data_IF_739897973721
#
_entry.id   IF_739897973721
#
_cell.length_a   1.000
_cell.length_b   1.000
_cell.length_c   1.000
_cell.angle_alpha   90.00
_cell.angle_beta   90.00
_cell.angle_gamma   90.00
#
_symmetry.space_group_name_H-M   'P 1'
#
loop_
_entity.id
_entity.type
_entity.pdbx_description
1 polymer ?
#
# COMPACT_ATOMS: atom_id res chain seq x y z
N UNK A 1 23.48 16.94 -21.16
CA UNK A 1 23.20 17.76 -19.80
C UNK A 1 22.91 17.19 -18.35
N UNK A 2 24.32 17.76 -17.43
CA UNK A 2 24.67 17.41 -16.38
C UNK A 2 23.34 17.67 -15.52
N UNK A 3 22.74 17.19 -14.84
CA UNK A 3 21.64 17.55 -13.53
C UNK A 3 22.46 17.74 -12.64
N UNK A 4 23.16 19.09 -12.77
CA UNK A 4 23.09 19.48 -11.42
C UNK A 4 22.80 19.33 -9.86
N UNK A 5 23.43 18.14 -9.09
CA UNK A 5 23.31 18.12 -7.60
C UNK A 5 22.45 16.52 -7.52
N UNK A 6 22.19 15.58 -8.14
CA UNK A 6 22.13 14.69 -7.97
C UNK A 6 23.29 13.65 -7.78
N UNK A 7 23.40 12.64 -6.84
CA UNK A 7 24.85 12.00 -6.35
C UNK A 7 24.37 10.81 -7.29
N UNK A 8 25.53 10.03 -8.00
CA UNK A 8 25.70 9.10 -8.79
C UNK A 8 26.66 7.94 -8.10
N UNK A 9 26.18 7.08 -8.06
CA UNK A 9 27.63 5.92 -6.89
C UNK A 9 28.40 5.60 -7.77
N UNK A 10 28.24 5.68 -9.39
CA UNK A 10 29.25 5.99 -10.28
C UNK A 10 29.68 4.35 -10.72
N UNK A 11 28.88 3.03 -10.18
CA UNK A 11 29.12 2.12 -10.46
C UNK A 11 28.68 1.33 -11.36
N UNK A 12 29.44 0.57 -12.31
CA UNK A 12 28.70 -0.35 -13.24
C UNK A 12 27.72 -1.52 -12.57
N UNK A 13 27.00 -1.41 -11.93
CA UNK A 13 26.50 -2.29 -11.05
C UNK A 13 24.60 -2.00 -11.14
N UNK A 14 23.61 -3.09 -11.54
CA UNK A 14 22.01 -2.85 -11.95
C UNK A 14 21.48 -2.18 -10.64
N UNK A 15 21.71 -3.07 -9.35
CA UNK A 15 21.34 -2.37 -7.82
C UNK A 15 22.01 -0.48 -7.71
N UNK A 16 23.23 -0.60 -8.01
CA UNK A 16 23.04 1.17 -8.18
C UNK A 16 22.69 1.83 -9.11
N UNK A 17 22.52 1.91 -10.34
CA UNK A 17 21.54 2.46 -11.19
C UNK A 17 20.12 2.46 -10.51
N UNK A 18 19.27 1.29 -10.01
CA UNK A 18 18.71 1.54 -9.17
C UNK A 18 18.32 2.21 -8.16
N UNK A 19 19.32 2.40 -7.32
CA UNK A 19 19.34 3.96 -5.91
C UNK A 19 19.79 4.98 -6.75
N UNK A 20 20.52 4.82 -7.85
CA UNK A 20 20.89 6.21 -8.80
C UNK A 20 19.10 6.57 -9.03
N UNK A 21 18.25 6.16 -9.68
CA UNK A 21 16.53 6.37 -9.46
C UNK A 21 16.11 6.95 -8.68
N UNK A 22 15.82 5.31 -7.69
CA UNK A 22 14.94 5.60 -6.69
C UNK A 22 15.81 5.50 -5.03
N UNK A 23 16.62 5.65 -4.81
CA UNK A 23 17.37 5.80 -3.38
C UNK A 23 17.13 6.49 -2.89
N UNK A 24 16.54 7.86 -3.05
CA UNK A 24 16.61 9.21 -2.37
C UNK A 24 15.38 8.94 -1.47
N UNK A 25 15.49 9.62 -0.51
CA UNK A 25 14.43 10.11 0.32
C UNK A 25 13.16 9.83 -0.05
N UNK A 26 12.24 9.30 0.25
CA UNK A 26 10.54 9.56 0.17
C UNK A 26 10.38 9.14 -1.57
N UNK A 27 11.22 8.66 -2.45
CA UNK A 27 11.38 8.16 -4.00
C UNK A 27 10.09 7.08 -4.00
N UNK A 28 10.59 5.88 -3.32
CA UNK A 28 9.66 4.81 -3.16
C UNK A 28 8.57 4.96 -2.53
N UNK A 29 8.08 6.15 -1.72
CA UNK A 29 7.04 6.14 -0.87
C UNK A 29 5.84 6.85 -1.95
N UNK A 30 6.50 8.14 -3.02
CA UNK A 30 5.96 8.33 -3.97
C UNK A 30 5.45 6.96 -5.37
N UNK A 31 6.37 6.49 -5.44
CA UNK A 31 6.04 5.19 -5.93
C UNK A 31 4.84 4.11 -5.70
N UNK A 32 4.73 4.40 -4.01
CA UNK A 32 3.67 3.30 -3.35
C UNK A 32 2.43 3.66 -3.71
N UNK A 33 2.80 5.29 -3.47
CA UNK A 33 1.23 6.07 -3.34
C UNK A 33 0.33 5.74 -4.98
N UNK A 34 1.53 5.82 -5.79
CA UNK A 34 1.17 5.77 -7.30
C UNK A 34 1.03 4.43 -7.97
N UNK A 35 1.19 3.39 -7.08
CA UNK A 35 1.11 2.38 -7.82
C UNK A 35 -0.81 2.07 -7.38
N UNK A 36 -0.91 2.79 -6.73
CA UNK A 36 -2.40 2.53 -6.49
C UNK A 36 -3.24 3.37 -7.70
N UNK A 37 -2.75 3.76 -8.26
CA UNK A 37 -3.61 4.80 -9.62
C UNK A 37 -3.18 5.98 -9.32
N UNK A 38 -3.27 6.82 -10.69
CA UNK A 38 -2.62 8.61 -10.26
C UNK A 38 -3.49 9.19 -9.61
N UNK A 39 -2.66 10.42 -9.02
CA UNK A 39 -2.86 11.26 -8.36
C UNK A 39 -2.24 13.00 -8.83
N UNK A 40 -3.11 13.92 -7.88
CA UNK A 40 -2.70 15.03 -7.83
C UNK A 40 -1.62 15.27 -7.18
N UNK A 41 -1.08 16.28 -7.24
CA UNK A 41 0.09 16.84 -6.26
C UNK A 41 -0.43 16.78 -4.99
N UNK A 42 -1.86 17.47 -4.62
CA UNK A 42 -1.98 17.53 -3.23
C UNK A 42 -2.54 16.63 -2.95
N UNK A 43 -3.12 15.12 -3.10
CA UNK A 43 -3.54 14.08 -2.88
C UNK A 43 -1.97 13.43 -2.62
N UNK A 44 -1.00 13.47 -3.04
CA UNK A 44 0.26 12.63 -3.18
C UNK A 44 1.16 13.63 -1.79
N UNK A 45 0.80 14.53 -1.78
CA UNK A 45 1.48 15.12 -0.60
C UNK A 45 1.12 14.97 0.28
N UNK A 46 -0.37 14.81 0.53
CA UNK A 46 -1.05 14.89 1.87
C UNK A 46 -0.78 12.88 2.23
N UNK A 47 -0.56 11.72 1.15
CA UNK A 47 -0.99 10.95 1.32
C UNK A 47 0.96 10.32 1.72
N UNK A 48 1.55 10.64 1.03
CA UNK A 48 3.32 10.78 1.80
C UNK A 48 3.90 10.98 3.14
N UNK A 49 2.53 12.21 3.17
CA UNK A 49 2.83 12.77 4.82
C UNK A 49 3.66 13.53 5.02
N UNK A 50 5.09 13.57 5.80
CA UNK A 50 5.85 14.65 6.38
C UNK A 50 7.16 15.05 5.17
N UNK A 51 6.71 15.20 3.97
CA UNK A 51 7.88 15.11 3.14
C UNK A 51 7.43 16.81 3.00
N UNK A 52 8.94 17.72 3.00
CA UNK A 52 8.49 18.83 2.00
C UNK A 52 7.86 18.83 1.56
N UNK A 53 6.76 20.21 1.08
CA UNK A 53 6.80 20.09 -0.91
C UNK A 53 7.98 20.79 -1.67
N UNK A 54 8.76 21.51 -1.31
CA UNK A 54 9.93 21.76 -2.25
C UNK A 54 11.13 20.35 -2.29
N UNK A 55 10.52 19.48 -1.18
CA UNK A 55 11.56 17.51 -1.70
C UNK A 55 10.41 17.38 -2.27
N UNK A 56 9.25 16.92 -2.05
CA UNK A 56 8.41 16.47 -3.14
C UNK A 56 8.66 16.96 -4.54
N UNK A 57 8.28 17.94 -4.85
CA UNK A 57 8.42 18.53 -6.09
C UNK A 57 9.79 18.40 -6.79
N UNK A 58 10.73 17.90 -6.01
CA UNK A 58 11.99 17.68 -6.35
C UNK A 58 12.06 16.60 -6.65
N UNK A 59 11.42 15.35 -6.14
CA UNK A 59 11.39 14.47 -5.88
C UNK A 59 10.88 13.83 -7.63
N UNK A 60 9.24 14.34 -7.72
CA UNK A 60 8.40 14.19 -8.80
C UNK A 60 9.33 14.43 -9.97
N UNK A 61 10.47 15.51 -10.26
CA UNK A 61 10.83 16.19 -11.20
C UNK A 61 11.81 14.76 -11.39
N UNK A 62 12.54 14.48 -10.72
CA UNK A 62 14.08 13.32 -10.67
C UNK A 62 13.36 11.75 -11.04
N UNK A 63 11.73 11.69 -10.48
CA UNK A 63 11.75 10.59 -10.77
C UNK A 63 10.78 10.63 -12.81
N UNK A 64 10.23 11.88 -12.90
CA UNK A 64 9.45 12.21 -13.78
C UNK A 64 11.23 12.00 -15.10
N UNK A 65 12.10 12.50 -14.67
CA UNK A 65 13.59 12.87 -15.28
C UNK A 65 14.19 11.29 -15.81
N UNK A 66 13.81 10.28 -14.59
CA UNK A 66 14.12 8.92 -14.68
C UNK A 66 13.37 8.35 -15.60
N UNK A 67 12.29 8.58 -16.43
CA UNK A 67 10.91 8.14 -16.56
C UNK A 67 10.12 6.95 -15.64
N UNK A 68 10.33 6.94 -14.49
CA UNK A 68 9.36 6.58 -13.34
C UNK A 68 8.21 6.77 -13.23
N UNK A 69 7.97 7.99 -13.12
CA UNK A 69 6.76 8.88 -13.29
C UNK A 69 6.25 9.40 -14.31
N UNK A 70 4.92 9.78 -14.82
CA UNK A 70 4.67 10.82 -16.01
C UNK A 70 3.81 11.50 -15.18
N UNK A 71 3.58 12.64 -16.13
CA UNK A 71 2.75 13.98 -15.82
C UNK A 71 1.86 13.77 -16.67
N UNK A 72 0.53 13.36 -16.62
CA UNK A 72 -0.51 13.71 -17.79
C UNK A 72 -2.14 14.89 -17.26
N UNK A 73 -2.05 15.39 -18.24
CA UNK A 73 -3.37 16.68 -18.28
C UNK A 73 -4.56 15.71 -18.20
N UNK A 74 -5.48 15.95 -17.18
CA UNK A 74 -6.87 14.97 -17.42
C UNK A 74 -7.56 16.28 -18.41
N UNK A 75 -8.45 15.49 -19.53
CA UNK A 75 -9.48 16.64 -20.42
C UNK A 75 -10.75 17.08 -19.26
N UNK A 76 -11.41 17.85 -19.94
CA UNK A 76 -12.76 17.85 -19.29
C UNK A 76 -13.58 17.02 -19.53
N UNK A 77 -14.76 17.23 -18.04
CA UNK A 77 -14.66 18.18 -17.06
C UNK A 77 -13.80 18.41 -15.99
N UNK A 78 -12.79 17.22 -15.77
CA UNK A 78 -11.72 17.67 -14.60
C UNK A 78 -10.63 17.73 -14.85
N UNK A 79 -10.39 19.29 -15.97
CA UNK A 79 -9.06 19.30 -15.51
C UNK A 79 -8.28 19.97 -14.43
N UNK A 80 -6.90 18.54 -15.24
CA UNK A 80 -6.41 18.73 -14.18
C UNK A 80 -4.68 17.88 -14.15
N UNK A 81 -3.73 17.98 -13.67
CA UNK A 81 -2.69 17.57 -13.79
C UNK A 81 -2.42 16.46 -12.69
N UNK A 82 -1.49 15.18 -13.23
CA UNK A 82 -1.81 14.10 -12.13
C UNK A 82 -0.58 13.59 -12.28
N UNK A 83 0.00 12.90 -11.54
CA UNK A 83 1.21 12.24 -11.57
C UNK A 83 0.91 11.01 -11.48
N UNK A 84 1.41 9.68 -12.41
CA UNK A 84 0.64 8.21 -12.51
C UNK A 84 2.34 7.43 -12.38
N UNK A 85 2.80 5.87 -12.73
CA UNK A 85 3.55 5.40 -12.40
C UNK A 85 3.78 5.43 -14.21
N UNK A 86 4.89 5.50 -14.77
CA UNK A 86 5.11 4.38 -15.92
C UNK A 86 5.60 2.69 -16.04
N UNK A 87 5.29 2.33 -17.58
CA UNK A 87 5.96 1.37 -17.18
C UNK A 87 6.52 0.79 -16.85
N UNK A 88 8.11 1.26 -16.74
CA UNK A 88 9.40 1.31 -16.16
C UNK A 88 8.53 1.50 -14.45
N UNK A 89 8.07 2.05 -13.94
CA UNK A 89 7.65 2.31 -12.62
C UNK A 89 6.71 1.46 -12.54
N UNK A 90 6.09 1.00 -12.94
CA UNK A 90 5.56 -0.13 -12.24
C UNK A 90 5.91 -1.37 -12.08
N UNK A 91 7.50 -1.26 -13.52
CA UNK A 91 8.38 -2.47 -12.53
C UNK A 91 9.11 -2.41 -11.28
N UNK A 92 8.29 -1.38 -10.40
CA UNK A 92 8.92 -1.15 -8.96
C UNK A 92 7.98 -2.07 -8.14
N UNK A 93 6.63 -2.22 -8.34
CA UNK A 93 6.00 -2.59 -8.01
C UNK A 93 6.05 -4.03 -6.80
N UNK A 94 6.25 -4.99 -7.68
CA UNK A 94 7.33 -6.31 -6.87
C UNK A 94 8.28 -6.31 -5.80
N UNK A 95 9.38 -5.35 -6.44
CA UNK A 95 10.94 -5.40 -5.88
C UNK A 95 10.70 -4.75 -4.56
N UNK A 96 9.67 -3.37 -5.00
CA UNK A 96 8.79 -2.47 -3.25
C UNK A 96 8.34 -3.42 -2.09
N UNK A 97 7.27 -4.09 -2.60
CA UNK A 97 6.39 -5.07 -2.15
C UNK A 97 7.64 -6.20 -1.05
N UNK A 98 8.60 -6.48 -1.94
CA UNK A 98 9.68 -7.11 -1.50
C UNK A 98 10.55 -6.77 0.29
N UNK A 99 10.94 -5.49 -0.84
CA UNK A 99 11.57 -4.72 0.34
C UNK A 99 10.87 -4.27 1.47
N UNK A 100 9.43 -4.29 1.42
CA UNK A 100 8.20 -3.52 2.77
C UNK A 100 8.05 -5.27 3.46
N UNK A 101 8.32 -6.08 2.78
CA UNK A 101 8.27 -7.28 3.69
C UNK A 101 9.81 -7.64 4.44
N UNK A 102 10.69 -7.37 3.68
CA UNK A 102 12.25 -7.52 4.72
C UNK A 102 11.99 -6.63 5.43
N UNK A 103 11.38 -5.14 5.37
CA UNK A 103 10.93 -3.99 6.42
C UNK A 103 9.73 -4.16 7.65
N UNK A 104 9.21 -5.44 7.71
CA UNK A 104 8.30 -5.56 8.70
C UNK A 104 9.17 -6.55 9.37
N UNK A 105 10.41 -7.29 9.29
CA UNK A 105 11.18 -7.34 10.23
C UNK A 105 11.74 -5.93 11.26
N UNK A 106 11.95 -5.14 11.10
CA UNK A 106 11.66 -3.43 11.88
C UNK A 106 11.04 -3.10 12.07
N UNK A 107 9.29 -3.47 12.19
CA UNK A 107 8.49 -2.85 12.88
C UNK A 107 8.31 -3.43 14.13
N UNK A 108 7.09 -2.60 14.77
CA UNK A 108 6.99 -3.30 16.22
C UNK A 108 5.12 -3.31 15.93
N UNK A 109 4.44 -3.89 16.40
CA UNK A 109 2.94 -4.34 15.99
C UNK A 109 2.22 -2.88 16.60
N UNK A 110 2.87 -2.15 17.49
CA UNK A 110 2.20 -0.72 17.92
C UNK A 110 2.45 0.04 16.86
N UNK A 111 3.17 -0.12 16.11
CA UNK A 111 3.55 0.75 14.91
C UNK A 111 2.45 0.64 13.62
N UNK A 112 1.91 -0.38 13.29
CA UNK A 112 1.09 -1.04 12.38
C UNK A 112 -0.33 -0.70 13.22
N UNK A 113 -0.84 -0.40 14.61
CA UNK A 113 -1.82 -0.34 15.18
C UNK A 113 -2.65 1.81 14.44
N UNK A 114 -1.47 2.65 14.04
CA UNK A 114 -1.77 3.60 13.70
C UNK A 114 -2.05 3.35 12.34
N UNK A 115 -2.35 2.41 11.81
CA UNK A 115 -2.52 2.20 10.12
C UNK A 115 -3.88 3.23 9.50
N UNK A 116 -3.31 4.44 8.93
CA UNK A 116 -3.82 5.11 7.81
C UNK A 116 -4.66 3.94 6.98
N UNK A 117 -5.95 4.33 6.59
CA UNK A 117 -6.85 3.85 5.34
C UNK A 117 -5.80 3.96 3.95
N UNK A 118 -4.75 4.64 4.17
CA UNK A 118 -4.19 5.14 2.53
C UNK A 118 -3.14 4.28 2.45
N UNK A 119 -3.02 3.35 3.42
CA UNK A 119 -1.80 2.13 3.46
C UNK A 119 -2.45 0.89 3.78
N UNK A 120 -4.20 0.78 3.77
CA UNK A 120 -4.69 -0.64 3.53
C UNK A 120 -4.67 -1.65 2.86
N UNK A 121 -4.53 -0.82 1.51
CA UNK A 121 -4.24 -1.64 0.09
C UNK A 121 -2.90 -2.40 -0.36
N UNK A 122 -1.94 -1.17 0.40
CA UNK A 122 -0.79 -1.76 0.33
C UNK A 122 -0.22 -2.07 1.30
N UNK A 123 -0.64 -2.51 2.29
CA UNK A 123 -0.71 -3.54 3.36
C UNK A 123 -1.13 -4.80 3.32
N UNK A 124 -2.26 -5.10 2.46
CA UNK A 124 -2.69 -6.60 2.15
C UNK A 124 -1.77 -6.52 1.15
N UNK A 125 -1.16 -6.05 0.26
CA UNK A 125 -0.38 -6.17 -0.89
C UNK A 125 0.79 -6.85 0.12
N UNK A 126 1.73 -6.31 0.88
CA UNK A 126 2.93 -6.91 1.85
C UNK A 126 2.43 -8.31 2.61
N UNK A 127 1.34 -8.16 3.07
CA UNK A 127 0.95 -9.37 4.38
C UNK A 127 0.62 -10.61 3.26
N UNK A 128 -0.40 -10.58 2.02
CA UNK A 128 -0.92 -11.32 2.06
C UNK A 128 -0.11 -12.12 0.84
N UNK A 129 -0.13 -13.54 0.40
CA UNK A 129 0.62 -14.21 -0.72
C UNK A 129 -0.09 -15.26 -1.07
N UNK A 130 -0.57 -15.01 -2.08
CA UNK A 130 -2.02 -15.67 -2.28
C UNK A 130 -1.34 -17.45 -3.34
N UNK A 131 -1.27 -18.19 -3.23
CA UNK A 131 -0.40 -19.13 -3.74
C UNK A 131 -0.63 -18.96 -5.60
N UNK A 132 0.19 -19.38 -6.63
CA UNK A 132 0.00 -19.43 -7.83
C UNK A 132 -1.70 -19.48 -8.62
N UNK A 133 -2.10 -20.41 -8.34
CA UNK A 133 -3.37 -20.65 -8.91
C UNK A 133 -4.57 -20.26 -8.21
N UNK A 134 -4.51 -19.02 -6.95
CA UNK A 134 -5.47 -18.36 -6.65
C UNK A 134 -6.00 -17.43 -7.61
N UNK A 135 -7.33 -17.02 -7.63
CA UNK A 135 -7.94 -16.25 -8.67
C UNK A 135 -9.46 -15.91 -7.78
N UNK A 136 -9.32 -14.42 -7.17
CA UNK A 136 -10.25 -13.52 -6.21
C UNK A 136 -9.97 -11.89 -6.24
N UNK A 137 -11.38 -11.63 -6.39
CA UNK A 137 -11.24 -9.99 -6.07
C UNK A 137 -11.48 -9.56 -4.97
N UNK A 138 -11.17 -9.03 -4.25
CA UNK A 138 -11.54 -7.81 -2.59
C UNK A 138 -11.65 -7.28 -2.77
N UNK A 139 -12.71 -6.48 -2.84
CA UNK A 139 -13.08 -5.31 -1.90
C UNK A 139 -12.71 -4.38 -0.69
N UNK A 140 -12.20 -3.86 -0.37
CA UNK A 140 -11.99 -2.86 1.01
C UNK A 140 -12.96 -1.95 1.11
N UNK A 141 -13.70 -1.41 1.60
CA UNK A 141 -14.17 0.01 2.33
C UNK A 141 -13.95 0.44 3.45
N UNK A 142 -13.20 1.80 3.60
CA UNK A 142 -12.68 2.05 4.95
C UNK A 142 -12.54 3.44 5.25
N UNK A 143 -12.91 4.01 6.01
CA UNK A 143 -13.02 5.70 6.41
C UNK A 143 -13.30 6.63 4.95
N UNK A 144 -14.78 6.12 4.15
CA UNK A 144 -14.94 6.33 2.84
C UNK A 144 -13.93 6.30 1.74
N UNK A 145 -13.11 5.34 1.86
CA UNK A 145 -12.50 5.19 0.53
C UNK A 145 -12.32 4.07 0.49
N UNK A 146 -12.62 3.38 -0.99
CA UNK A 146 -12.53 2.29 -1.40
C UNK A 146 -11.39 1.38 -2.49
N UNK A 147 -10.99 0.28 -2.11
CA UNK A 147 -9.67 0.25 -3.10
C UNK A 147 -10.36 -1.52 -3.54
N UNK A 148 -9.80 -1.69 -4.50
CA UNK A 148 -9.79 -3.08 -5.31
C UNK A 148 -8.80 -3.94 -5.39
N UNK A 149 -8.69 -5.14 -5.19
CA UNK A 149 -7.33 -5.74 -5.11
C UNK A 149 -7.67 -6.98 -6.23
N UNK A 150 -6.66 -7.66 -6.42
CA UNK A 150 -7.12 -8.44 -7.57
C UNK A 150 -5.82 -9.71 -7.29
N UNK A 151 -6.38 -10.80 -6.77
CA UNK A 151 -5.04 -11.99 -6.90
C UNK A 151 -5.31 -12.16 -8.20
N UNK A 152 -3.96 -12.61 -8.81
CA UNK A 152 -4.09 -13.22 -10.15
C UNK A 152 -2.32 -13.77 -9.79
N UNK A 153 -2.10 -14.87 -10.21
CA UNK A 153 -0.80 -15.60 -10.70
C UNK A 153 0.28 -15.61 -9.40
N UNK A 154 -0.34 -16.19 -8.03
CA UNK A 154 0.72 -15.91 -6.94
C UNK A 154 0.78 -14.03 -6.64
N UNK A 155 -0.15 -13.12 -6.92
CA UNK A 155 0.37 -11.59 -7.02
C UNK A 155 -0.53 -10.65 -6.68
N UNK A 156 -1.45 -9.67 -5.80
CA UNK A 156 -2.15 -8.66 -5.36
C UNK A 156 -1.93 -7.74 -6.15
N UNK A 157 -2.80 -7.61 -6.97
CA UNK A 157 -2.79 -6.06 -7.50
C UNK A 157 -3.74 -5.59 -6.83
N UNK A 158 -3.35 -3.69 -6.94
CA UNK A 158 -4.33 -3.05 -6.03
C UNK A 158 -4.33 -1.69 -6.50
N UNK A 159 -5.76 -1.14 -6.41
CA UNK A 159 -5.91 0.20 -7.50
C UNK A 159 -6.96 0.82 -6.23
N UNK A 160 -7.23 2.88 -6.36
CA UNK A 160 -8.36 3.03 -5.40
C UNK A 160 -9.73 3.02 -6.51
N UNK A 161 -10.31 2.87 -5.58
CA UNK A 161 -12.00 3.23 -5.94
C UNK A 161 -12.65 1.31 -6.12
N UNK A 162 -13.34 0.82 -6.09
CA UNK A 162 -14.17 -0.39 -6.16
C UNK A 162 -14.29 -0.94 -7.34
N UNK A 163 -14.14 -2.59 -7.20
CA UNK A 163 -14.27 -3.47 -8.35
C UNK A 163 -15.58 -3.27 -8.58
N UNK A 164 -16.40 -3.83 -9.83
CA UNK A 164 -17.37 -4.02 -10.26
C UNK A 164 -18.42 -4.87 -9.35
N UNK A 165 -18.19 -6.10 -8.93
CA UNK A 165 -18.35 -7.21 -7.89
C UNK A 165 -17.54 -8.09 -7.48
N UNK A 166 -17.20 -7.88 -6.71
CA UNK A 166 -15.92 -8.62 -5.71
C UNK A 166 -16.36 -9.83 -5.33
N UNK A 167 -15.24 -10.79 -5.23
CA UNK A 167 -15.97 -11.95 -4.69
C UNK A 167 -16.14 -12.16 -3.04
N UNK A 168 -15.52 -11.10 -2.88
CA UNK A 168 -15.40 -10.58 -0.96
C UNK A 168 -15.77 -9.02 -0.83
N UNK A 169 -16.37 -8.16 0.15
CA UNK A 169 -16.03 -7.46 0.23
C UNK A 169 -16.10 -7.01 1.96
N UNK A 170 -14.90 -6.38 2.55
CA UNK A 170 -15.03 -6.03 4.14
C UNK A 170 -14.82 -4.47 3.85
N UNK A 171 -15.68 -4.47 5.05
CA UNK A 171 -16.08 -2.61 5.52
C UNK A 171 -15.89 -2.43 6.86
N UNK A 172 -14.96 -1.45 7.41
CA UNK A 172 -14.41 -1.20 8.65
C UNK A 172 -13.70 -0.21 9.10
N UNK A 173 -12.53 -0.13 10.11
CA UNK A 173 -11.66 0.70 9.95
C UNK A 173 -10.58 0.08 9.52
N UNK A 174 -9.41 0.08 9.45
CA UNK A 174 -7.77 -0.02 9.06
C UNK A 174 -7.83 -1.32 9.39
N UNK A 175 -7.77 -1.06 10.82
CA UNK A 175 -7.45 -2.31 11.60
C UNK A 175 -8.56 -3.23 12.22
N UNK A 176 -10.04 -2.79 12.41
CA UNK A 176 -10.76 -4.14 12.43
C UNK A 176 -10.45 -5.13 10.63
N UNK A 177 -10.01 -4.48 9.56
CA UNK A 177 -10.11 -5.40 8.70
C UNK A 177 -8.56 -5.99 8.67
N UNK A 178 -8.13 -5.74 8.89
CA UNK A 178 -6.15 -5.76 9.28
C UNK A 178 -6.55 -7.62 9.78
N UNK A 179 -7.20 -6.77 11.37
CA UNK A 179 -7.25 -7.78 12.40
C UNK A 179 -8.01 -9.10 11.80
N UNK A 180 -8.98 -8.95 11.42
CA UNK A 180 -9.64 -10.07 10.47
C UNK A 180 -8.92 -11.23 9.69
N UNK A 181 -8.41 -10.61 9.00
CA UNK A 181 -7.45 -10.86 8.01
C UNK A 181 -5.96 -11.53 8.84
N UNK A 182 -5.68 -10.93 9.62
CA UNK A 182 -4.49 -11.50 10.70
C UNK A 182 -4.61 -12.45 11.25
N UNK A 183 -5.70 -12.34 12.33
CA UNK A 183 -6.24 -13.35 13.22
C UNK A 183 -6.95 -14.10 13.14
N UNK A 184 -8.22 -14.18 12.08
CA UNK A 184 -9.24 -14.51 11.33
C UNK A 184 -10.42 -14.01 11.70
N UNK A 185 -11.60 -14.00 11.50
CA UNK A 185 -12.81 -13.00 11.43
C UNK A 185 -13.78 -13.22 12.73
N UNK A 186 -13.15 -13.69 13.69
CA UNK A 186 -13.89 -14.37 15.22
C UNK A 186 -13.43 -13.48 15.86
N UNK A 187 -14.58 -12.62 16.11
CA UNK A 187 -14.62 -11.31 17.10
C UNK A 187 -14.00 -10.19 17.07
N UNK A 188 -14.32 -9.49 15.28
CA UNK A 188 -13.62 -8.24 15.39
C UNK A 188 -14.95 -7.26 15.12
N UNK A 189 -15.35 -6.42 16.28
CA UNK A 189 -16.84 -6.28 16.14
C UNK A 189 -16.52 -4.81 15.17
N UNK A 190 -18.03 -4.37 14.56
CA UNK A 190 -17.67 -3.27 13.50
C UNK A 190 -17.07 -3.85 12.44
N UNK A 191 -16.53 -4.87 11.73
CA UNK A 191 -16.23 -5.66 10.49
C UNK A 191 -17.89 -5.94 10.24
N UNK A 192 -18.23 -5.31 8.86
CA UNK A 192 -18.92 -5.58 7.59
C UNK A 192 -18.18 -6.52 6.87
N UNK A 193 -18.77 -7.89 6.33
CA UNK A 193 -18.58 -9.19 5.42
C UNK A 193 -19.87 -8.97 4.11
N UNK A 194 -19.47 -8.85 3.00
CA UNK A 194 -20.49 -8.79 2.19
C UNK A 194 -19.64 -10.09 1.01
N UNK A 195 -20.07 -11.16 0.77
CA UNK A 195 -19.78 -11.88 -0.32
C UNK A 195 -19.39 -13.43 0.01
N UNK A 196 -18.40 -13.60 -0.42
CA UNK A 196 -18.16 -14.95 -0.19
C UNK A 196 -17.07 -15.07 1.31
N UNK A 197 -18.00 -15.12 2.22
CA UNK A 197 -17.35 -15.65 3.91
C UNK A 197 -16.04 -16.09 3.75
N UNK A 198 -15.92 -17.82 3.09
CA UNK A 198 -15.15 -18.93 3.02
C UNK A 198 -13.94 -18.33 2.60
N UNK A 199 -13.98 -17.14 1.45
CA UNK A 199 -12.57 -16.28 1.19
C UNK A 199 -11.88 -15.62 2.65
N UNK A 200 -12.85 -14.88 3.32
CA UNK A 200 -12.08 -14.67 4.40
C UNK A 200 -10.75 -15.43 5.11
N UNK A 201 -11.75 -16.29 5.66
CA UNK A 201 -10.57 -18.01 5.96
C UNK A 201 -9.03 -18.06 5.25
N UNK A 202 -9.53 -17.90 3.94
CA UNK A 202 -8.48 -18.22 2.82
C UNK A 202 -7.30 -17.14 2.68
N UNK A 203 -8.22 -15.93 2.82
CA UNK A 203 -7.11 -15.03 3.44
C UNK A 203 -6.42 -15.17 4.77
N UNK A 204 -6.93 -15.78 5.26
CA UNK A 204 -5.99 -15.68 6.77
C UNK A 204 -4.73 -16.78 6.85
N UNK A 205 -5.21 -18.09 5.80
CA UNK A 205 -4.10 -18.71 5.52
C UNK A 205 -3.22 -17.92 4.26
N UNK A 206 -3.41 -16.94 3.75
CA UNK A 206 -1.84 -16.78 2.75
C UNK A 206 -1.73 -15.00 3.57
N UNK A 207 -1.23 -15.45 5.35
CA UNK A 207 -0.83 -14.15 5.62
C UNK A 207 0.53 -14.80 5.95
N UNK A 208 1.17 -13.93 5.45
CA UNK A 208 2.80 -14.02 5.61
C UNK A 208 3.23 -12.93 6.46
N UNK A 209 3.61 -12.96 8.18
CA UNK A 209 4.02 -12.14 8.68
C UNK A 209 5.42 -13.03 9.73
N UNK A 210 6.29 -12.08 10.06
CA UNK A 210 7.37 -12.42 11.29
C UNK A 210 6.60 -12.82 12.68
N UNK A 211 7.09 -13.93 13.04
CA UNK A 211 6.17 -14.00 14.14
C UNK A 211 6.29 -13.23 15.54
N UNK A 212 7.07 -12.66 15.43
CA UNK A 212 7.29 -11.63 16.40
C UNK A 212 5.96 -10.92 16.16
N UNK A 213 5.80 -9.88 14.97
CA UNK A 213 4.23 -9.53 14.66
C UNK A 213 3.37 -9.92 15.07
N UNK A 214 3.10 -11.21 14.36
CA UNK A 214 1.53 -12.07 14.87
C UNK A 214 1.89 -12.40 16.40
N UNK A 215 2.74 -12.74 17.01
CA UNK A 215 2.76 -12.47 18.67
C UNK A 215 2.17 -10.73 19.64
N UNK A 216 2.74 -10.43 19.04
CA UNK A 216 2.46 -8.70 19.94
C UNK A 216 1.17 -8.38 18.87
N UNK A 217 0.36 -8.66 17.49
CA UNK A 217 -0.55 -8.30 17.27
C UNK A 217 -1.61 -9.36 18.07
N UNK A 218 -1.54 -10.56 18.32
CA UNK A 218 -2.61 -11.15 18.91
C UNK A 218 -2.50 -10.57 20.43
N UNK A 219 -1.43 -10.57 21.51
CA UNK A 219 -1.56 -10.05 22.75
C UNK A 219 -2.10 -8.55 22.70
N UNK A 220 -1.93 -7.76 21.41
CA UNK A 220 -2.94 -7.09 21.42
C UNK A 220 -4.55 -7.22 21.42
N UNK A 221 -4.84 -7.70 20.95
CA UNK A 221 -6.50 -8.01 20.82
C UNK A 221 -6.96 -9.06 22.53
N UNK A 222 -5.75 -9.38 22.86
CA UNK A 222 -6.31 -10.12 23.91
C UNK A 222 -6.29 -8.97 25.41
N UNK A 223 -5.40 -7.76 25.11
CA UNK A 223 -5.30 -6.88 25.76
C UNK A 223 -6.66 -6.07 25.60
N UNK A 224 -7.74 -6.22 24.48
CA UNK A 224 -8.32 -4.69 24.37
C UNK A 224 -8.05 -3.68 23.50
N UNK A 225 -6.59 -3.53 23.55
CA UNK A 225 -5.72 -2.44 23.19
C UNK A 225 -5.99 -2.01 21.61
N UNK A 226 -6.40 -3.27 20.93
CA UNK A 226 -6.56 -2.85 19.02
C UNK A 226 -8.05 -2.31 18.86
N UNK A 227 -8.87 -2.89 19.80
CA UNK A 227 -10.25 -2.11 19.94
C UNK A 227 -10.76 -0.70 21.06
N UNK A 228 -9.63 -0.59 21.45
CA UNK A 228 -9.41 1.27 21.68
C UNK A 228 -8.94 2.16 20.73
N UNK A 229 -7.50 1.41 20.32
CA UNK A 229 -7.16 2.29 18.84
C UNK A 229 -8.18 2.33 17.87
N UNK A 230 -8.83 1.24 17.44
CA UNK A 230 -9.82 1.29 16.52
C UNK A 230 -10.94 2.60 16.66
N UNK A 231 -11.51 2.49 17.88
CA UNK A 231 -12.39 3.55 18.34
C UNK A 231 -11.49 4.97 18.18
N UNK A 232 -10.88 4.78 18.09
CA UNK A 232 -10.09 6.26 18.20
C UNK A 232 -9.85 7.01 16.67
N UNK A 233 -9.82 6.29 16.08
CA UNK A 233 -9.41 5.96 14.87
C UNK A 233 -10.71 6.77 14.01
N UNK A 234 -11.56 6.32 14.92
CA UNK A 234 -12.78 6.68 14.27
C UNK A 234 -13.83 7.95 14.77
N UNK A 235 -12.93 8.51 15.72
CA UNK A 235 -13.61 9.44 16.07
C UNK A 235 -12.44 11.20 15.70
#
# INVERSE_FOLDING_TARGET
MNSMGRREYGQDCSLASALDAVGERWSLLVVRELSLGPLRFSELARLVGSAPTDVLTKRLRDLEADGVVARRELKAPVSASVYELTELGRGLERPMIELARWGMELQRAEDVIGLSHSYLANAMRVILRPPAGASFDLGLRSEGQSYALRAREGWIQASRGSTGDPDLTLSGSPVEILAAIVLGPAGVPGLEVEGDAGLLDDLHGMVVLPQRLREEAQMLVESGALLVAAAESAA
#
